data_IF_874154735435
#
_entry.id   IF_874154735435
#
_cell.length_a   1.000
_cell.length_b   1.000
_cell.length_c   1.000
_cell.angle_alpha   90.00
_cell.angle_beta   90.00
_cell.angle_gamma   90.00
#
_symmetry.space_group_name_H-M   'P 1'
#
loop_
_entity.id
_entity.type
_entity.pdbx_description
1 polymer ?
#
# COMPACT_ATOMS: atom_id res chain seq x y z
N UNK A 1 31.32 -39.38 -18.29
CA UNK A 1 31.52 -38.13 -18.21
C UNK A 1 31.18 -36.67 -19.08
N UNK A 2 30.97 -37.33 -20.55
CA UNK A 2 30.81 -36.36 -21.42
C UNK A 2 28.96 -36.19 -21.83
N UNK A 3 28.36 -37.37 -20.99
CA UNK A 3 27.22 -37.54 -21.10
C UNK A 3 26.03 -36.90 -19.88
N UNK A 4 27.01 -36.15 -19.04
CA UNK A 4 26.25 -35.79 -17.88
C UNK A 4 26.11 -34.26 -18.28
N UNK A 5 27.11 -33.57 -18.50
CA UNK A 5 27.35 -31.98 -18.79
C UNK A 5 26.03 -31.77 -20.35
N UNK A 6 25.52 -32.71 -20.93
CA UNK A 6 24.76 -32.28 -22.05
C UNK A 6 22.91 -31.83 -21.25
N UNK A 7 22.96 -32.92 -19.98
CA UNK A 7 21.82 -32.76 -19.17
C UNK A 7 21.91 -31.58 -17.96
N UNK A 8 22.98 -30.93 -17.80
CA UNK A 8 22.93 -29.73 -17.36
C UNK A 8 22.47 -28.69 -17.53
N UNK A 9 22.56 -28.45 -19.39
CA UNK A 9 22.37 -27.47 -20.52
C UNK A 9 21.47 -27.25 -20.59
N UNK A 10 19.92 -28.11 -20.32
CA UNK A 10 19.11 -28.20 -20.70
C UNK A 10 18.00 -27.97 -19.84
N UNK A 11 18.52 -27.58 -18.48
CA UNK A 11 17.82 -26.90 -17.67
C UNK A 11 17.24 -25.44 -17.55
N UNK A 12 18.28 -24.35 -17.96
CA UNK A 12 18.41 -23.57 -18.22
C UNK A 12 17.58 -22.35 -19.03
N UNK A 13 16.54 -22.94 -19.62
CA UNK A 13 16.00 -22.25 -20.64
C UNK A 13 14.19 -22.28 -20.54
N UNK A 14 13.66 -22.06 -19.19
CA UNK A 14 12.72 -21.49 -18.69
C UNK A 14 12.06 -20.28 -18.01
N UNK A 15 12.46 -19.14 -18.56
CA UNK A 15 11.80 -18.29 -18.67
C UNK A 15 10.48 -18.08 -18.99
N UNK A 16 9.83 -18.34 -17.82
CA UNK A 16 8.49 -18.25 -17.73
C UNK A 16 7.84 -16.86 -17.63
N UNK A 17 7.88 -16.17 -18.86
CA UNK A 17 7.24 -14.09 -18.67
C UNK A 17 5.70 -14.82 -17.76
N UNK A 18 5.98 -14.68 -16.66
CA UNK A 18 4.89 -14.27 -15.99
C UNK A 18 4.23 -12.73 -16.41
N UNK A 19 2.82 -12.49 -17.19
CA UNK A 19 2.00 -11.36 -17.19
C UNK A 19 1.84 -10.16 -16.00
N UNK A 20 2.39 -9.12 -15.98
CA UNK A 20 2.31 -8.07 -14.74
C UNK A 20 0.57 -8.59 -14.75
N UNK A 21 0.09 -8.76 -13.11
CA UNK A 21 -1.27 -8.49 -12.65
C UNK A 21 -1.00 -8.19 -11.07
N UNK A 22 -0.18 -7.01 -10.80
CA UNK A 22 -0.26 -6.68 -9.54
C UNK A 22 -1.22 -5.29 -9.56
N UNK A 23 -2.40 -5.57 -9.35
CA UNK A 23 -3.10 -4.13 -8.59
C UNK A 23 -2.12 -3.10 -7.51
N UNK A 24 -1.79 -2.73 -7.98
CA UNK A 24 -0.57 -1.64 -6.94
C UNK A 24 -1.58 -1.45 -5.65
N UNK A 25 -2.53 -2.06 -4.58
CA UNK A 25 -2.84 -2.34 -3.53
C UNK A 25 -1.91 -1.42 -2.15
N UNK A 26 -3.23 0.28 -2.65
CA UNK A 26 -2.84 0.79 -1.44
C UNK A 26 -0.78 1.32 -1.17
N UNK A 27 0.05 1.98 -2.27
CA UNK A 27 1.09 1.94 -2.23
C UNK A 27 1.50 3.02 -2.31
N UNK A 28 0.41 4.42 -2.93
CA UNK A 28 0.99 5.71 -3.02
C UNK A 28 0.15 6.60 -1.70
N UNK A 29 1.15 6.25 -0.74
CA UNK A 29 1.14 7.88 0.02
C UNK A 29 0.28 7.60 1.13
N UNK A 30 0.51 6.36 1.64
CA UNK A 30 -0.67 6.16 2.77
C UNK A 30 -0.05 6.29 4.20
N UNK A 31 0.86 7.44 3.78
CA UNK A 31 1.46 7.90 5.44
C UNK A 31 0.45 9.07 6.53
N UNK A 32 -0.82 8.70 6.34
CA UNK A 32 -1.47 9.42 6.74
C UNK A 32 -2.42 8.41 7.47
N UNK A 33 -2.31 6.58 6.84
CA UNK A 33 -2.78 6.04 7.13
C UNK A 33 -2.07 4.96 7.17
N UNK A 34 -1.16 4.41 7.91
CA UNK A 34 -0.15 3.30 7.91
C UNK A 34 -0.90 1.72 8.27
N UNK A 35 -2.24 1.81 8.78
CA UNK A 35 -2.94 1.01 9.01
C UNK A 35 -3.20 0.11 8.08
N UNK A 36 -3.69 1.11 6.61
CA UNK A 36 -3.77 0.13 5.54
C UNK A 36 -2.74 -0.82 4.92
N UNK A 37 -1.65 -0.77 4.78
CA UNK A 37 -0.64 -1.07 4.51
C UNK A 37 0.01 -2.23 5.79
N UNK A 38 -0.36 -2.10 7.36
CA UNK A 38 0.28 -2.57 8.54
C UNK A 38 -0.49 -3.11 9.18
N UNK A 39 -1.22 -4.11 9.40
CA UNK A 39 -2.07 -4.92 10.20
C UNK A 39 -1.95 -5.00 11.41
N UNK A 40 -0.48 -4.69 11.72
CA UNK A 40 -0.01 -4.94 13.37
C UNK A 40 -0.23 -3.14 13.92
N UNK A 41 -0.69 -2.04 13.10
CA UNK A 41 -0.72 -0.62 13.20
C UNK A 41 -2.38 -0.85 13.88
N UNK A 42 -4.03 -1.83 13.60
CA UNK A 42 -4.66 -1.90 14.03
C UNK A 42 -5.06 -1.00 15.77
N UNK A 43 -5.64 -0.23 15.86
CA UNK A 43 -5.88 0.90 17.07
C UNK A 43 -4.49 0.44 17.96
N UNK A 44 -3.17 0.85 17.07
CA UNK A 44 -2.22 1.78 17.76
C UNK A 44 -2.17 3.00 17.88
N UNK A 45 -2.96 3.71 17.49
CA UNK A 45 -3.00 4.85 18.52
C UNK A 45 -3.69 5.39 19.51
N UNK A 46 -3.76 6.65 19.80
CA UNK A 46 -4.79 6.72 21.31
C UNK A 46 -5.93 7.09 20.92
N UNK A 47 -6.30 7.39 19.97
CA UNK A 47 -7.87 7.25 19.04
C UNK A 47 -7.77 6.49 18.57
N UNK A 48 -9.42 5.96 18.35
CA UNK A 48 -9.98 5.19 16.99
C UNK A 48 -10.09 6.04 15.40
N UNK A 49 -9.66 5.57 15.21
CA UNK A 49 -9.86 6.11 13.65
C UNK A 49 -10.51 5.54 12.64
N UNK A 50 -11.33 6.17 12.21
CA UNK A 50 -12.44 6.35 10.54
C UNK A 50 -11.41 6.98 9.47
N UNK A 51 -10.99 6.80 8.40
CA UNK A 51 -10.04 7.03 7.10
C UNK A 51 -11.44 6.66 6.03
N UNK A 52 -11.41 7.46 5.20
CA UNK A 52 -11.99 7.13 3.67
C UNK A 52 -10.95 8.12 2.71
N UNK A 53 -10.79 6.85 1.56
CA UNK A 53 -9.45 8.00 0.87
C UNK A 53 -10.13 6.98 -0.63
N UNK A 54 -10.25 8.32 -1.23
CA UNK A 54 -10.33 8.56 -2.78
C UNK A 54 -9.41 8.76 -3.87
N UNK A 55 -8.80 7.73 -3.79
CA UNK A 55 -7.78 7.80 -5.27
C UNK A 55 -8.22 7.78 -7.23
N UNK A 56 -7.87 8.85 -8.14
CA UNK A 56 -8.21 9.05 -9.63
C UNK A 56 -7.35 8.91 -10.15
N UNK A 57 -7.06 8.45 -11.28
CA UNK A 57 -5.90 8.71 -12.51
C UNK A 57 -6.94 9.26 -13.58
N UNK A 58 -6.25 10.05 -14.22
CA UNK A 58 -6.77 10.73 -15.84
C UNK A 58 -8.39 11.10 -15.77
N UNK A 59 -8.66 12.10 -15.45
CA UNK A 59 -10.33 12.45 -15.20
C UNK A 59 -10.96 12.37 -16.54
N UNK A 60 -9.87 12.74 -17.35
CA UNK A 60 -10.72 12.77 -18.77
C UNK A 60 -10.76 11.26 -19.81
N UNK A 61 -11.31 10.56 -18.97
CA UNK A 61 -11.44 8.93 -19.32
C UNK A 61 -12.49 8.22 -19.04
N UNK A 62 -13.26 7.60 -19.69
CA UNK A 62 -14.50 7.28 -18.10
C UNK A 62 -13.68 5.53 -18.02
N UNK A 63 -12.93 4.48 -18.47
CA UNK A 63 -12.85 3.99 -17.38
C UNK A 63 -11.29 4.47 -16.54
N UNK A 64 -11.13 5.19 -16.24
CA UNK A 64 -9.85 5.72 -16.07
C UNK A 64 -9.57 5.13 -14.76
N UNK A 65 -8.51 4.55 -14.05
CA UNK A 65 -8.13 4.02 -12.53
C UNK A 65 -8.54 4.62 -11.43
N UNK A 66 -9.31 4.16 -10.61
CA UNK A 66 -9.91 4.54 -9.39
C UNK A 66 -9.92 3.57 -8.33
N UNK A 67 -9.52 4.33 -6.80
CA UNK A 67 -9.53 3.43 -5.66
C UNK A 67 -10.26 3.89 -4.55
N UNK A 68 -11.20 3.11 -4.16
CA UNK A 68 -11.41 3.85 -3.04
C UNK A 68 -11.54 3.00 -1.83
N UNK A 69 -11.00 3.60 -0.74
CA UNK A 69 -10.95 2.61 0.28
C UNK A 69 -11.77 3.28 1.66
N UNK A 70 -12.18 2.72 2.44
CA UNK A 70 -13.21 3.06 3.74
C UNK A 70 -12.10 2.08 5.03
N UNK A 71 -11.84 2.82 5.80
CA UNK A 71 -10.97 2.20 7.22
C UNK A 71 -11.42 2.68 8.21
N UNK A 72 -11.40 1.48 8.77
CA UNK A 72 -11.94 1.57 10.47
C UNK A 72 -10.80 1.05 11.66
N UNK A 73 -10.33 1.76 12.44
CA UNK A 73 -9.73 0.87 13.64
C UNK A 73 -9.59 1.33 14.94
N UNK A 74 -9.37 1.07 16.18
CA UNK A 74 -9.45 1.18 17.42
C UNK A 74 -8.98 0.49 18.22
N UNK A 75 -8.70 1.10 19.66
CA UNK A 75 -7.83 -0.01 20.51
C UNK A 75 -9.05 -0.80 21.47
N UNK A 76 -8.96 -1.89 21.65
CA UNK A 76 -9.90 -2.87 22.38
C UNK A 76 -8.61 -3.15 23.88
N UNK A 77 -9.10 -2.43 25.26
CA UNK A 77 -8.10 -2.57 26.70
C UNK A 77 -7.14 -2.10 26.44
N UNK A 78 -5.83 -2.71 26.38
CA UNK A 78 -4.58 -1.71 26.84
C UNK A 78 -3.62 -2.54 25.60
N UNK A 79 -3.80 -3.42 25.38
CA UNK A 79 -2.66 -4.05 24.31
C UNK A 79 -3.58 -4.86 22.95
N UNK A 80 -4.48 -4.81 22.64
CA UNK A 80 -5.00 -4.86 21.86
C UNK A 80 -6.20 -3.84 20.70
N UNK A 81 -5.80 -4.23 19.23
CA UNK A 81 -6.29 -3.52 18.19
C UNK A 81 -7.19 -4.34 17.51
N UNK A 82 -8.39 -3.63 17.15
CA UNK A 82 -9.07 -4.33 16.15
C UNK A 82 -8.96 -3.19 14.73
N UNK A 83 -9.51 -3.58 13.91
CA UNK A 83 -10.45 -2.78 12.65
C UNK A 83 -10.79 -3.76 11.59
N UNK A 84 -11.15 -2.54 10.67
CA UNK A 84 -11.83 -2.87 9.63
C UNK A 84 -11.59 -2.04 8.51
N UNK A 85 -11.32 -3.34 6.75
CA UNK A 85 -10.77 -2.06 5.74
C UNK A 85 -12.23 -2.55 4.93
N UNK A 86 -12.55 -1.38 4.14
CA UNK A 86 -13.05 -1.90 2.96
C UNK A 86 -12.95 -1.65 1.69
N UNK A 87 -12.69 -1.77 0.41
CA UNK A 87 -12.12 -1.58 -1.01
C UNK A 87 -12.84 -1.89 -2.16
N UNK A 88 -12.78 -0.68 -3.27
CA UNK A 88 -13.19 -1.40 -4.15
C UNK A 88 -12.11 -0.15 -4.95
N UNK A 89 -11.50 -1.18 -5.99
CA UNK A 89 -10.38 -0.56 -6.92
C UNK A 89 -10.63 -1.01 -8.12
N UNK A 90 -11.07 0.26 -9.25
CA UNK A 90 -11.49 -0.45 -10.60
C UNK A 90 -10.40 0.08 -11.88
N UNK A 91 -9.57 -0.52 -12.85
CA UNK A 91 -8.96 -0.25 -13.76
C UNK A 91 -9.46 -0.80 -14.91
N UNK A 92 -10.09 -0.08 -16.03
CA UNK A 92 -10.45 -0.51 -17.14
C UNK A 92 -11.06 -1.44 -16.61
N UNK A 93 -11.23 -2.59 -17.54
CA UNK A 93 -12.46 -3.48 -16.90
C UNK A 93 -11.68 -4.49 -16.12
N UNK A 94 -10.92 -4.33 -15.28
CA UNK A 94 -11.07 -5.01 -13.83
C UNK A 94 -11.10 -3.95 -12.92
N UNK A 95 -11.73 -4.90 -12.06
CA UNK A 95 -12.42 -4.44 -10.98
C UNK A 95 -12.20 -5.21 -9.63
N UNK A 96 -11.68 -4.79 -8.41
CA UNK A 96 -11.53 -5.64 -6.99
C UNK A 96 -12.06 -4.75 -6.21
N UNK A 97 -12.80 -5.80 -5.43
CA UNK A 97 -13.57 -5.21 -4.05
C UNK A 97 -13.62 -6.23 -3.35
N UNK A 98 -12.91 -5.79 -1.85
CA UNK A 98 -12.86 -6.56 -0.63
C UNK A 98 -13.03 -5.73 0.67
N UNK A 99 -13.27 -6.80 1.34
CA UNK A 99 -13.23 -6.54 2.60
C UNK A 99 -12.39 -7.19 3.44
N UNK A 100 -11.13 -6.71 5.12
CA UNK A 100 -10.73 -7.29 6.03
C UNK A 100 -11.33 -6.87 7.21
N UNK A 101 -11.07 -8.16 7.88
CA UNK A 101 -11.13 -7.45 9.30
C UNK A 101 -9.83 -7.88 9.95
N UNK A 102 -9.03 -6.91 10.80
CA UNK A 102 -7.73 -6.94 11.61
C UNK A 102 -7.97 -6.76 12.99
N UNK A 103 -6.50 -7.65 13.94
CA UNK A 103 -6.57 -7.71 14.73
C UNK A 103 -5.35 -7.47 15.25
N UNK A 104 -5.03 -6.80 16.18
CA UNK A 104 -3.31 -6.33 16.78
C UNK A 104 -3.18 -7.13 17.64
N UNK A 105 -1.67 -7.39 18.53
CA UNK A 105 -1.49 -7.35 20.05
C UNK A 105 -0.61 -6.30 19.84
N UNK A 106 -0.22 -5.73 21.25
CA UNK A 106 0.61 -4.81 21.13
C UNK A 106 1.52 -5.03 22.53
N UNK A 107 2.62 -5.33 22.70
CA UNK A 107 3.56 -5.87 23.26
C UNK A 107 4.20 -4.65 24.00
N UNK A 108 4.11 -3.99 25.26
CA UNK A 108 5.28 -3.24 25.60
C UNK A 108 6.60 -4.08 26.26
N UNK A 109 7.60 -2.83 25.39
CA UNK A 109 9.10 -4.16 25.90
C UNK A 109 9.72 -3.02 26.96
N UNK A 110 9.79 -3.63 28.03
CA UNK A 110 10.76 -2.60 29.23
C UNK A 110 10.40 -1.57 28.92
N UNK A 111 11.26 -0.66 30.14
CA UNK A 111 11.45 0.88 29.90
C UNK A 111 9.91 1.58 30.99
N UNK A 112 10.40 2.49 31.32
CA UNK A 112 9.24 3.00 32.17
C UNK A 112 7.77 3.44 31.19
N UNK A 113 6.75 3.88 32.45
CA UNK A 113 5.28 3.46 31.34
C UNK A 113 5.21 5.04 30.83
N UNK A 114 6.41 5.99 30.77
CA UNK A 114 6.15 7.39 29.50
C UNK A 114 6.95 7.00 28.34
N UNK A 115 7.53 5.63 28.47
CA UNK A 115 8.57 5.72 27.12
C UNK A 115 8.17 4.72 26.22
N UNK A 116 7.54 4.93 24.85
CA UNK A 116 7.42 4.07 23.96
C UNK A 116 8.67 3.28 23.54
N UNK A 117 8.05 1.90 23.82
CA UNK A 117 8.58 0.90 23.33
C UNK A 117 8.29 -0.62 22.95
N UNK A 118 7.35 -0.33 21.94
CA UNK A 118 6.51 -1.30 21.99
C UNK A 118 6.78 -2.17 20.84
N UNK A 119 6.59 -3.72 20.69
CA UNK A 119 6.45 -4.13 19.40
C UNK A 119 5.03 -5.26 19.31
N UNK A 120 4.58 -4.65 18.40
CA UNK A 120 3.12 -5.35 18.21
C UNK A 120 3.32 -6.37 16.49
N UNK A 121 2.35 -7.15 16.84
CA UNK A 121 2.26 -8.26 15.94
C UNK A 121 0.54 -7.85 15.55
N UNK A 122 0.23 -7.79 14.06
CA UNK A 122 -1.22 -8.33 13.27
C UNK A 122 -1.22 -8.85 12.60
N UNK A 123 -2.50 -8.98 12.21
CA UNK A 123 -2.88 -9.99 10.93
C UNK A 123 -4.25 -8.98 10.23
N UNK A 124 -4.45 -9.53 9.10
CA UNK A 124 -5.84 -9.19 8.25
C UNK A 124 -6.22 -10.34 7.76
N UNK A 125 -7.12 -10.95 7.99
CA UNK A 125 -8.45 -11.97 7.06
C UNK A 125 -9.31 -10.93 6.05
N UNK A 126 -9.44 -11.60 5.11
CA UNK A 126 -10.20 -10.73 4.01
C UNK A 126 -11.06 -11.89 2.74
N UNK A 127 -11.91 -11.24 2.32
CA UNK A 127 -12.38 -11.85 1.17
C UNK A 127 -12.14 -10.79 0.28
N UNK A 128 -11.70 -10.98 -0.89
CA UNK A 128 -11.60 -10.21 -2.19
C UNK A 128 -12.49 -10.69 -3.45
N UNK A 129 -13.10 -10.05 -4.07
CA UNK A 129 -13.79 -10.54 -4.98
C UNK A 129 -13.29 -9.55 -6.39
N UNK A 130 -12.41 -10.41 -7.36
CA UNK A 130 -11.87 -9.95 -8.43
C UNK A 130 -12.84 -10.06 -9.77
N UNK A 131 -12.92 -9.21 -10.57
CA UNK A 131 -14.19 -9.26 -11.98
C UNK A 131 -13.14 -8.35 -13.07
N UNK A 132 -13.23 -9.54 -14.23
CA UNK A 132 -13.52 -8.78 -15.89
C UNK A 132 -14.94 -8.67 -16.21
N UNK A 133 -14.55 -7.58 -16.75
CA UNK A 133 -15.94 -7.30 -17.98
C UNK A 133 -15.59 -6.90 -19.26
N UNK A 134 -16.06 -8.00 -19.76
CA UNK A 134 -16.05 -8.13 -21.34
C UNK A 134 -17.12 -8.25 -22.41
N UNK A 135 -18.13 -7.66 -21.56
CA UNK A 135 -19.39 -7.19 -22.16
C UNK A 135 -19.17 -5.97 -23.50
N UNK A 136 -18.47 -5.36 -23.25
CA UNK A 136 -18.03 -3.78 -23.91
C UNK A 136 -17.23 -4.54 -25.02
N UNK A 137 -16.38 -5.75 -24.78
CA UNK A 137 -15.50 -6.09 -26.19
C UNK A 137 -15.85 -6.60 -27.44
N UNK A 138 -15.22 -5.72 -28.74
CA UNK A 138 -15.53 -6.04 -29.62
C UNK A 138 -15.67 -7.19 -29.93
N UNK A 139 -16.67 -7.39 -30.56
CA UNK A 139 -16.79 -9.05 -31.36
C UNK A 139 -16.30 -9.08 -32.23
N UNK A 140 -15.94 -8.35 -33.81
CA UNK A 140 -15.98 -8.16 -34.64
C UNK A 140 -14.96 -9.18 -35.22
N UNK A 141 -13.95 -9.02 -34.31
CA UNK A 141 -13.01 -9.92 -34.78
C UNK A 141 -12.99 -11.11 -33.77
N UNK A 142 -13.02 -12.35 -34.51
CA UNK A 142 -13.41 -13.28 -33.26
C UNK A 142 -11.79 -13.76 -32.41
N UNK A 143 -12.20 -13.57 -31.41
CA UNK A 143 -10.86 -14.64 -29.99
C UNK A 143 -11.97 -15.69 -29.30
N UNK A 144 -11.01 -16.60 -29.42
CA UNK A 144 -11.28 -17.27 -28.41
C UNK A 144 -11.47 -17.62 -27.26
N UNK A 145 -11.00 -17.01 -26.26
CA UNK A 145 -10.20 -16.36 -25.00
C UNK A 145 -11.53 -15.39 -24.57
N UNK A 146 -11.27 -14.50 -25.18
CA UNK A 146 -12.81 -13.68 -24.61
C UNK A 146 -14.31 -13.89 -24.82
N UNK A 147 -15.24 -14.17 -23.76
CA UNK A 147 -16.24 -14.77 -23.31
C UNK A 147 -17.31 -13.70 -23.59
N UNK A 148 -16.99 -12.69 -23.32
CA UNK A 148 -17.78 -11.42 -23.68
C UNK A 148 -18.92 -11.21 -22.66
N UNK A 149 -18.47 -12.28 -21.42
CA UNK A 149 -19.45 -12.02 -20.16
C UNK A 149 -18.71 -11.50 -19.26
N UNK A 150 -19.83 -10.68 -17.62
CA UNK A 150 -18.92 -10.65 -16.92
C UNK A 150 -18.39 -11.55 -16.12
N UNK A 151 -16.77 -11.95 -16.07
CA UNK A 151 -16.59 -13.06 -15.09
C UNK A 151 -15.83 -13.00 -13.61
N UNK A 152 -16.08 -13.15 -12.80
CA UNK A 152 -15.94 -12.84 -11.72
C UNK A 152 -15.29 -13.80 -10.48
N UNK A 153 -14.38 -14.29 -9.40
CA UNK A 153 -13.71 -15.27 -8.68
C UNK A 153 -13.84 -14.52 -7.38
N UNK A 154 -14.28 -14.98 -6.60
CA UNK A 154 -13.87 -14.67 -4.42
C UNK A 154 -12.59 -15.27 -4.24
N UNK A 155 -11.73 -14.87 -3.36
CA UNK A 155 -10.82 -15.37 -2.91
C UNK A 155 -10.96 -15.48 -0.60
N UNK A 156 -10.18 -15.50 -0.77
CA UNK A 156 -9.99 -15.51 0.85
C UNK A 156 -8.02 -15.08 0.73
N UNK A 157 -8.00 -13.86 1.48
CA UNK A 157 -7.00 -14.07 1.76
C UNK A 157 -6.22 -13.67 3.22
N UNK A 158 -5.36 -13.86 3.65
CA UNK A 158 -4.54 -13.28 4.81
C UNK A 158 -3.29 -12.73 4.84
N UNK A 159 -3.24 -11.42 5.25
CA UNK A 159 -1.53 -10.48 5.96
C UNK A 159 -1.17 -10.46 7.23
N UNK A 160 -0.07 -10.85 7.38
CA UNK A 160 0.82 -10.61 8.45
C UNK A 160 1.80 -9.45 8.61
N UNK A 161 1.65 -8.79 9.92
CA UNK A 161 2.34 -7.48 9.89
C UNK A 161 2.64 -7.80 11.33
N UNK A 162 4.17 -7.06 11.37
CA UNK A 162 4.84 -6.64 12.72
C UNK A 162 5.46 -5.07 12.38
N UNK A 163 5.61 -4.61 13.98
CA UNK A 163 5.82 -3.35 13.81
C UNK A 163 6.58 -3.08 15.43
N UNK A 164 7.70 -2.12 15.43
CA UNK A 164 8.31 -1.99 16.31
C UNK A 164 8.82 -0.45 16.75
N UNK A 165 8.01 -0.13 17.62
CA UNK A 165 8.08 1.38 17.98
C UNK A 165 8.95 2.04 19.19
N UNK A 166 10.09 2.37 18.91
CA UNK A 166 11.21 3.03 19.92
C UNK A 166 11.54 4.45 20.30
N UNK A 167 10.28 5.07 21.12
CA UNK A 167 10.46 6.79 21.32
C UNK A 167 10.29 7.02 19.63
N UNK A 168 10.83 7.56 18.88
CA UNK A 168 11.02 8.94 17.84
C UNK A 168 10.91 7.51 16.49
N UNK A 169 11.79 6.98 16.57
CA UNK A 169 11.72 5.72 15.69
C UNK A 169 11.28 4.67 15.25
N UNK A 170 10.25 4.21 14.50
CA UNK A 170 9.58 3.13 13.59
C UNK A 170 9.90 2.30 12.70
N UNK A 171 9.56 1.00 12.95
CA UNK A 171 9.99 0.36 11.47
C UNK A 171 8.53 -0.85 11.87
N UNK A 172 7.99 -0.94 10.30
CA UNK A 172 6.99 -1.95 10.32
C UNK A 172 6.98 -2.93 9.41
N UNK A 173 6.74 -3.83 9.42
CA UNK A 173 7.13 -5.23 8.65
C UNK A 173 5.77 -5.91 8.12
N UNK A 174 5.18 -6.02 7.01
CA UNK A 174 4.18 -6.75 6.45
C UNK A 174 4.50 -8.10 5.51
N UNK A 175 3.97 -8.87 5.39
CA UNK A 175 3.47 -9.90 4.39
C UNK A 175 1.93 -9.97 3.84
N UNK A 176 2.31 -9.69 2.62
CA UNK A 176 0.62 -9.87 1.74
C UNK A 176 0.54 -10.92 1.36
N UNK A 177 -0.42 -11.23 1.45
CA UNK A 177 -1.10 -12.37 0.42
C UNK A 177 0.12 -13.33 0.44
N UNK A 178 -0.06 -14.25 1.34
CA UNK A 178 0.55 -15.51 1.56
C UNK A 178 -0.10 -16.63 1.19
N UNK A 179 -1.45 -16.63 0.72
CA UNK A 179 -2.15 -17.69 0.17
C UNK A 179 -1.94 -17.76 -1.17
N UNK A 180 -1.31 -18.85 -1.72
CA UNK A 180 -1.74 -18.75 -3.04
C UNK A 180 -2.90 -19.53 -3.58
N UNK A 181 -3.68 -18.80 -4.35
CA UNK A 181 -5.14 -19.06 -4.88
C UNK A 181 -5.41 -19.01 -6.06
N UNK A 182 -5.14 -19.44 -7.24
CA UNK A 182 -6.00 -19.12 -8.36
C UNK A 182 -7.25 -18.50 -8.39
N UNK A 183 -7.44 -17.20 -9.36
CA UNK A 183 -8.69 -16.28 -9.44
C UNK A 183 -9.66 -16.83 -10.32
N UNK A 184 -9.48 -17.82 -11.13
CA UNK A 184 -9.92 -18.59 -11.81
C UNK A 184 -10.63 -17.73 -12.85
N UNK A 185 -10.21 -16.58 -13.38
CA UNK A 185 -10.83 -15.38 -13.98
C UNK A 185 -10.30 -15.15 -15.60
N UNK A 186 -9.33 -15.88 -15.28
CA UNK A 186 -8.25 -16.11 -17.05
C UNK A 186 -8.53 -17.38 -17.42
N UNK A 187 -8.15 -17.76 -18.79
CA UNK A 187 -8.11 -19.38 -19.55
C UNK A 187 -6.52 -19.84 -18.58
N UNK A 188 -6.63 -21.33 -18.54
CA UNK A 188 -5.68 -22.11 -18.16
C UNK A 188 -4.07 -22.05 -18.59
N UNK A 189 -3.38 -21.01 -17.83
CA UNK A 189 -1.81 -21.39 -18.25
C UNK A 189 -1.47 -19.08 -18.52
N UNK A 190 -2.50 -18.71 -18.26
CA UNK A 190 -2.65 -16.71 -18.61
C UNK A 190 -3.09 -16.41 -16.94
N UNK A 191 -3.24 -17.34 -16.32
CA UNK A 191 -3.73 -16.62 -14.55
C UNK A 191 -2.39 -16.21 -13.90
N UNK A 192 -2.39 -15.84 -13.29
CA UNK A 192 -1.55 -15.18 -12.15
C UNK A 192 -2.42 -15.90 -10.47
N UNK A 193 -1.56 -16.50 -9.62
CA UNK A 193 -2.04 -16.58 -8.33
C UNK A 193 -1.31 -15.39 -7.60
N UNK A 194 -2.54 -15.09 -6.54
CA UNK A 194 -2.06 -14.14 -5.67
C UNK A 194 -1.02 -13.98 -5.27
N UNK A 195 -0.30 -12.78 -5.58
CA UNK A 195 1.35 -12.41 -5.40
C UNK A 195 1.74 -12.10 -4.42
N UNK A 196 2.32 -12.93 -3.17
CA UNK A 196 3.12 -12.40 -2.11
C UNK A 196 4.07 -11.11 -1.92
N UNK A 197 3.75 -10.61 -1.02
CA UNK A 197 4.29 -9.22 -1.23
C UNK A 197 5.20 -9.13 0.02
N UNK A 198 6.16 -8.31 0.33
CA UNK A 198 7.24 -7.89 1.04
C UNK A 198 6.89 -6.41 1.33
N UNK A 199 6.40 -6.19 2.46
CA UNK A 199 6.42 -4.25 2.80
C UNK A 199 7.49 -4.12 4.32
N UNK A 200 8.40 -3.32 4.10
CA UNK A 200 9.13 -2.97 4.74
C UNK A 200 9.00 -1.32 4.62
N UNK A 201 8.22 -0.85 5.67
CA UNK A 201 8.21 0.96 6.32
C UNK A 201 9.61 1.03 7.59
N UNK A 202 10.57 2.09 7.26
CA UNK A 202 10.69 2.29 8.58
C UNK A 202 11.05 4.38 8.53
N UNK A 203 11.43 4.83 9.69
CA UNK A 203 11.26 6.45 9.94
C UNK A 203 11.74 6.69 11.33
N UNK A 204 11.60 8.40 11.44
CA UNK A 204 12.28 8.42 12.30
C UNK A 204 11.62 10.20 12.65
N UNK A 205 11.23 10.21 13.83
CA UNK A 205 10.51 11.72 14.22
C UNK A 205 11.64 12.50 14.80
N UNK A 206 11.85 13.90 13.95
CA UNK A 206 12.47 14.85 14.57
C UNK A 206 12.04 15.56 15.02
N UNK A 207 11.65 15.84 16.53
CA UNK A 207 10.88 17.09 16.93
C UNK A 207 11.57 18.17 17.77
N UNK A 208 12.38 18.70 17.30
CA UNK A 208 13.31 19.70 18.03
C UNK A 208 12.62 20.75 19.24
N UNK A 209 13.24 20.61 20.34
CA UNK A 209 12.45 21.28 21.17
C UNK A 209 12.90 23.09 21.29
N UNK A 210 11.31 23.48 21.66
CA UNK A 210 10.69 24.75 21.31
C UNK A 210 10.67 25.19 20.15
N UNK A 211 10.63 23.96 19.07
CA UNK A 211 10.22 24.27 18.05
C UNK A 211 8.78 23.79 17.21
N UNK A 212 7.50 24.39 16.73
CA UNK A 212 6.39 24.04 16.33
C UNK A 212 6.50 23.38 15.02
N UNK A 213 7.41 22.83 14.39
CA UNK A 213 8.01 22.18 12.96
C UNK A 213 8.59 20.83 13.79
N UNK A 214 8.33 19.80 13.46
CA UNK A 214 9.08 18.11 13.16
C UNK A 214 8.62 17.66 11.96
N UNK A 215 9.54 17.13 11.79
CA UNK A 215 10.30 15.98 10.67
C UNK A 215 9.94 14.38 10.12
N UNK A 216 9.66 14.26 9.47
CA UNK A 216 9.65 12.65 9.58
C UNK A 216 10.18 12.64 8.19
N UNK A 217 11.40 11.61 8.00
CA UNK A 217 12.68 11.30 7.01
C UNK A 217 11.87 9.59 7.33
N UNK A 218 11.53 9.08 6.20
CA UNK A 218 11.16 7.49 6.18
C UNK A 218 11.36 6.79 4.72
N UNK A 219 11.55 5.52 4.81
CA UNK A 219 11.44 4.86 3.69
C UNK A 219 10.67 3.78 4.23
N UNK A 220 10.27 3.35 2.15
CA UNK A 220 9.62 2.16 2.34
C UNK A 220 9.96 1.57 1.02
N UNK A 221 10.22 -0.07 1.78
CA UNK A 221 10.31 -0.77 0.36
C UNK A 221 9.57 -1.91 0.21
N UNK A 222 9.12 -2.10 -1.36
CA UNK A 222 8.40 -3.49 -1.53
C UNK A 222 8.82 -4.24 -2.47
N UNK A 223 8.47 -5.71 -2.21
CA UNK A 223 8.83 -6.84 -3.56
C UNK A 223 7.96 -7.28 -3.56
N UNK A 224 7.72 -8.42 -4.80
CA UNK A 224 6.71 -8.89 -5.49
C UNK A 224 7.06 -10.12 -5.35
N UNK A 225 6.91 -11.06 -4.58
CA UNK A 225 7.93 -12.65 -4.89
C UNK A 225 7.55 -13.12 -6.27
N UNK A 226 6.90 -12.96 -7.21
CA UNK A 226 6.58 -13.79 -8.15
C UNK A 226 7.34 -12.63 -9.32
N UNK A 227 6.46 -11.66 -9.87
CA UNK A 227 6.92 -10.89 -10.86
C UNK A 227 8.33 -9.98 -10.01
N UNK A 228 8.95 -10.60 -9.42
CA UNK A 228 10.36 -9.27 -8.84
C UNK A 228 10.19 -8.22 -8.91
N UNK A 229 9.21 -7.46 -8.99
CA UNK A 229 8.60 -5.78 -8.86
C UNK A 229 9.66 -5.70 -7.62
N UNK A 230 10.09 -4.79 -7.66
CA UNK A 230 10.69 -3.85 -6.60
C UNK A 230 10.71 -2.20 -6.68
N UNK A 231 10.03 -1.51 -5.59
CA UNK A 231 10.48 -0.32 -5.01
C UNK A 231 11.15 0.58 -4.04
N UNK A 232 11.29 1.04 -4.01
CA UNK A 232 11.60 2.26 -2.97
C UNK A 232 11.21 3.64 -3.04
N UNK A 233 10.54 4.01 -1.57
CA UNK A 233 9.83 5.14 -1.73
C UNK A 233 10.80 5.93 -0.64
N UNK A 234 11.57 7.12 -1.09
CA UNK A 234 11.89 7.73 0.19
C UNK A 234 10.93 9.19 0.60
N UNK A 235 10.57 9.35 1.49
CA UNK A 235 9.56 10.50 2.38
C UNK A 235 9.98 11.09 2.77
N UNK A 236 9.90 12.53 2.68
CA UNK A 236 10.22 13.75 4.18
C UNK A 236 8.59 14.16 4.54
N UNK A 237 7.99 14.06 5.27
CA UNK A 237 6.98 14.65 6.30
C UNK A 237 7.58 15.82 6.94
N UNK A 238 6.92 17.06 6.87
CA UNK A 238 6.65 18.09 8.24
C UNK A 238 5.76 18.24 8.75
N UNK A 239 5.61 18.63 9.86
CA UNK A 239 4.54 19.08 10.54
C UNK A 239 4.78 20.23 11.49
N UNK A 240 3.49 21.19 11.26
CA UNK A 240 3.51 21.87 11.57
C UNK A 240 1.95 22.56 12.86
N UNK A 241 2.50 22.45 13.87
CA UNK A 241 1.87 22.88 15.11
C UNK A 241 0.77 23.92 15.22
N UNK A 242 0.01 24.69 14.48
CA UNK A 242 -0.51 26.02 14.37
C UNK A 242 -1.22 26.04 15.94
N UNK A 243 -1.55 25.81 16.67
CA UNK A 243 -2.33 25.68 18.13
C UNK A 243 -2.84 24.42 18.68
N UNK A 244 -3.56 24.37 19.63
CA UNK A 244 -3.61 23.26 20.27
C UNK A 244 -5.00 22.95 19.46
N UNK A 245 -5.10 21.49 19.35
CA UNK A 245 -6.17 20.96 18.26
C UNK A 245 -5.13 21.35 16.75
N UNK A 246 -4.81 21.96 16.26
CA UNK A 246 -4.30 22.52 14.92
C UNK A 246 -3.11 21.92 14.19
N UNK A 247 -2.77 20.82 13.42
CA UNK A 247 -1.97 20.43 13.05
C UNK A 247 -1.77 20.70 11.46
N UNK A 248 -0.84 21.74 10.76
CA UNK A 248 -0.89 21.17 9.14
C UNK A 248 0.36 19.93 8.82
N UNK A 249 0.18 19.68 8.27
CA UNK A 249 1.33 18.68 7.57
C UNK A 249 1.59 18.61 6.09
N UNK A 250 2.85 18.60 5.21
CA UNK A 250 3.12 18.30 4.30
C UNK A 250 4.57 17.65 3.90
N UNK A 251 4.53 16.90 2.68
CA UNK A 251 5.72 16.32 2.38
C UNK A 251 6.05 15.60 1.18
N UNK A 252 6.93 15.04 0.60
CA UNK A 252 7.57 15.03 -0.42
C UNK A 252 7.83 13.10 -0.68
N UNK A 253 7.72 12.64 -1.79
CA UNK A 253 7.71 11.39 -1.84
C UNK A 253 8.46 11.26 -2.92
N UNK A 254 9.15 10.32 -2.99
CA UNK A 254 10.00 9.81 -4.40
C UNK A 254 10.02 8.41 -4.28
N UNK A 255 9.40 7.77 -5.54
CA UNK A 255 9.52 6.24 -5.86
C UNK A 255 10.33 5.99 -6.91
N UNK A 256 11.09 4.83 -6.98
CA UNK A 256 11.89 4.17 -7.63
C UNK A 256 11.85 2.78 -8.16
N UNK A 257 11.21 2.46 -9.15
CA UNK A 257 11.02 0.91 -9.46
C UNK A 257 12.46 0.56 -9.81
N UNK A 258 12.78 -0.77 -9.23
CA UNK A 258 14.53 -1.37 -9.94
C UNK A 258 14.15 -2.26 -10.66
N UNK A 259 13.08 -3.39 -11.04
CA UNK A 259 13.02 -4.25 -11.89
C UNK A 259 11.96 -3.92 -13.11
N UNK A 260 12.05 -3.26 -14.17
CA UNK A 260 10.99 -2.73 -15.21
C UNK A 260 10.84 -4.15 -16.31
N UNK A 261 9.82 -3.76 -16.95
CA UNK A 261 9.35 -4.39 -18.08
C UNK A 261 10.72 -4.75 -19.09
N UNK A 262 11.33 -5.48 -19.40
CA UNK A 262 11.97 -5.05 -20.74
C UNK A 262 11.12 -5.24 -22.08
N UNK A 263 11.69 -4.25 -22.84
CA UNK A 263 11.59 -3.66 -23.77
C UNK A 263 12.53 -3.89 -25.11
N UNK A 264 12.76 -4.13 -26.49
CA UNK A 264 13.24 -3.68 -27.16
C UNK A 264 13.80 -2.83 -27.90
N UNK A 265 14.34 -2.08 -28.26
CA UNK A 265 14.41 -0.33 -28.29
C UNK A 265 15.56 -0.99 -29.69
N UNK A 266 15.03 -1.14 -30.98
CA UNK A 266 16.08 -1.27 -31.89
C UNK A 266 16.71 -3.02 -31.76
N UNK A 267 18.28 -3.03 -31.19
CA UNK A 267 19.04 -4.22 -31.42
C UNK A 267 19.28 -4.37 -29.66
N UNK A 268 18.56 -3.07 -28.61
CA UNK A 268 18.80 -3.00 -27.63
C UNK A 268 17.99 -3.83 -26.37
N UNK A 269 17.77 -4.18 -25.45
CA UNK A 269 17.30 -4.64 -24.55
C UNK A 269 17.01 -3.27 -23.60
N UNK A 270 16.32 -2.78 -23.43
CA UNK A 270 15.85 -1.78 -22.33
C UNK A 270 15.07 -2.32 -20.87
N UNK A 271 15.23 -1.63 -19.62
CA UNK A 271 14.12 -2.23 -18.76
C UNK A 271 13.30 -0.46 -18.72
N UNK A 272 12.48 -0.28 -18.68
CA UNK A 272 11.05 0.49 -18.41
C UNK A 272 11.34 0.67 -16.76
N UNK A 273 11.80 1.31 -16.41
CA UNK A 273 11.74 1.77 -15.01
C UNK A 273 10.72 3.18 -14.59
N UNK A 274 9.79 2.57 -13.46
CA UNK A 274 9.05 3.64 -13.03
C UNK A 274 9.30 4.17 -12.01
N UNK A 275 8.83 5.77 -11.90
CA UNK A 275 9.45 6.82 -11.13
C UNK A 275 8.35 7.77 -11.08
N UNK A 276 8.18 7.89 -9.79
CA UNK A 276 6.85 8.71 -9.46
C UNK A 276 7.41 9.77 -8.39
N UNK A 277 7.11 11.10 -8.60
CA UNK A 277 7.03 12.35 -7.53
C UNK A 277 6.05 12.67 -6.86
N UNK A 278 5.37 12.94 -5.72
CA UNK A 278 4.52 12.84 -5.05
C UNK A 278 4.67 13.49 -4.14
N UNK A 279 4.24 14.82 -4.40
CA UNK A 279 3.90 16.41 -3.11
C UNK A 279 2.65 15.70 -2.26
N UNK A 280 2.48 15.91 -1.21
CA UNK A 280 1.08 16.15 -0.58
C UNK A 280 1.61 17.02 0.78
N UNK A 281 0.20 17.95 1.08
CA UNK A 281 -0.33 18.45 2.06
C UNK A 281 -1.63 18.00 2.60
N UNK A 282 -1.95 18.59 4.38
CA UNK A 282 -2.96 18.29 4.82
C UNK A 282 -3.44 18.66 5.88
N UNK A 283 -4.15 18.39 6.57
CA UNK A 283 -4.65 19.23 7.88
C UNK A 283 -5.29 17.88 9.10
N UNK A 284 -5.03 18.21 10.38
CA UNK A 284 -5.49 17.80 10.93
C UNK A 284 -6.07 19.21 12.08
N UNK A 285 -7.44 19.25 12.45
CA UNK A 285 -8.18 20.37 13.34
C UNK A 285 -8.86 19.23 13.81
N UNK A 286 -8.66 19.36 15.78
CA UNK A 286 -9.26 18.16 16.45
C UNK A 286 -9.12 16.73 16.11
N UNK A 287 -10.38 16.98 15.93
CA UNK A 287 -10.68 15.05 15.41
C UNK A 287 -11.25 14.69 14.08
N UNK A 288 -10.85 15.93 12.95
CA UNK A 288 -10.99 15.78 11.25
C UNK A 288 -9.27 16.13 10.69
N UNK A 289 -8.88 15.04 10.06
CA UNK A 289 -8.15 14.99 9.27
C UNK A 289 -8.59 15.02 7.77
N UNK A 290 -7.85 16.15 7.41
CA UNK A 290 -8.01 16.24 5.74
C UNK A 290 -6.80 16.31 4.77
N UNK A 291 -6.52 15.52 3.75
CA UNK A 291 -5.28 15.45 3.18
C UNK A 291 -5.39 15.22 1.57
N UNK A 292 -4.60 15.71 1.04
CA UNK A 292 -4.46 15.83 -0.74
C UNK A 292 -3.12 15.56 -1.03
N UNK A 293 -3.07 14.16 -2.31
CA UNK A 293 -1.75 13.77 -2.39
C UNK A 293 -1.93 13.75 -3.75
N UNK A 294 -0.92 14.94 -4.90
CA UNK A 294 -0.91 14.61 -5.90
C UNK A 294 -0.09 13.82 -6.87
N UNK A 295 0.48 12.89 -7.95
CA UNK A 295 1.61 11.83 -7.98
C UNK A 295 1.68 11.87 -9.45
N UNK A 296 3.16 12.59 -9.86
CA UNK A 296 3.53 12.89 -11.17
C UNK A 296 4.29 11.56 -11.82
N UNK A 297 4.04 11.39 -12.60
CA UNK A 297 5.51 9.54 -13.52
C UNK A 297 5.90 10.35 -14.18
N UNK A 298 7.02 9.99 -13.58
CA UNK A 298 8.46 10.33 -15.09
C UNK A 298 9.08 8.79 -15.47
N UNK A 299 10.07 8.88 -16.23
CA UNK A 299 10.78 8.19 -16.35
C UNK A 299 10.22 7.71 -18.26
N UNK A 300 10.45 6.79 -18.63
CA UNK A 300 10.47 6.30 -20.21
C UNK A 300 8.97 5.77 -20.64
N UNK A 301 7.98 5.59 -19.80
CA UNK A 301 6.57 6.05 -19.63
C UNK A 301 6.16 7.52 -19.30
N UNK A 302 5.77 8.22 -20.40
CA UNK A 302 5.03 9.31 -19.80
C UNK A 302 3.79 8.69 -20.41
N UNK A 303 2.46 9.30 -19.26
CA UNK A 303 1.17 9.48 -19.49
C UNK A 303 1.28 10.90 -19.70
N UNK A 304 0.07 10.88 -21.06
CA UNK A 304 -0.39 12.30 -21.52
C UNK A 304 -1.10 13.47 -20.94
N UNK A 305 -2.19 12.37 -20.24
CA UNK A 305 -2.97 13.23 -19.06
C UNK A 305 -2.61 13.21 -17.53
N UNK A 306 -2.80 14.39 -16.71
CA UNK A 306 -2.60 14.84 -15.51
C UNK A 306 -2.08 13.26 -14.65
N UNK A 307 -1.03 13.30 -13.41
CA UNK A 307 -1.10 12.66 -13.03
C UNK A 307 -2.07 11.47 -11.90
N UNK A 308 -1.24 11.10 -10.67
CA UNK A 308 -2.83 10.38 -9.98
C UNK A 308 -3.03 11.77 -8.47
N UNK A 309 -4.87 11.99 -8.34
CA UNK A 309 -4.77 12.99 -7.30
C UNK A 309 -6.01 11.69 -6.08
N UNK A 310 -4.96 12.13 -5.17
CA UNK A 310 -5.90 11.68 -4.02
C UNK A 310 -6.21 12.25 -2.91
N UNK A 311 -7.40 12.08 -2.13
CA UNK A 311 -7.99 12.60 -1.29
C UNK A 311 -8.61 12.03 -0.05
N UNK A 312 -7.68 12.17 1.32
CA UNK A 312 -8.19 10.97 2.26
C UNK A 312 -9.07 12.40 3.31
N UNK A 313 -9.97 11.94 3.88
CA UNK A 313 -11.15 12.32 4.74
C UNK A 313 -10.79 11.38 6.13
N UNK A 314 -10.57 12.06 7.08
CA UNK A 314 -10.95 11.56 8.35
C UNK A 314 -11.39 12.19 9.64
N UNK A 315 -11.91 11.46 10.74
CA UNK A 315 -12.30 11.54 11.93
C UNK A 315 -11.78 10.03 12.61
N UNK A 316 -11.19 11.37 13.76
CA UNK A 316 -10.68 10.34 15.42
C UNK A 316 -11.45 10.54 16.32
N UNK A 317 -11.83 9.41 17.14
CA UNK A 317 -12.67 9.09 18.16
C UNK A 317 -12.25 8.41 19.30
N UNK A 318 -13.09 8.93 20.49
CA UNK A 318 -12.41 7.75 21.79
C UNK A 318 -11.65 8.02 22.03
N UNK A 319 -10.62 9.02 21.52
CA UNK A 319 -9.71 9.61 22.00
C UNK A 319 -9.48 9.76 23.81
N UNK A 320 -8.53 8.72 23.97
CA UNK A 320 -7.28 8.21 25.51
C UNK A 320 -6.46 9.76 25.38
N UNK A 321 -5.64 9.62 26.84
CA UNK A 321 -4.88 10.76 26.92
C UNK A 321 -3.51 10.31 27.21
N UNK A 322 -2.80 11.06 25.99
CA UNK A 322 -0.86 10.61 25.16
C UNK A 322 -0.98 9.85 26.63
N UNK A 323 -0.22 8.97 26.29
CA UNK A 323 0.16 7.67 27.10
C UNK A 323 2.06 7.98 27.50
N UNK A 324 2.44 8.48 26.15
CA UNK A 324 4.13 8.59 26.17
C UNK A 324 4.38 10.22 26.11
N UNK A 325 6.05 10.11 25.94
CA UNK A 325 6.05 11.22 26.12
C UNK A 325 6.95 12.17 24.81
N UNK A 326 6.78 11.26 23.93
CA UNK A 326 7.21 11.27 22.95
C UNK A 326 6.26 12.12 21.86
N UNK A 327 6.76 12.95 20.53
CA UNK A 327 5.65 13.23 19.83
C UNK A 327 5.23 12.22 19.05
N UNK A 328 5.10 11.02 18.61
CA UNK A 328 5.05 10.07 17.84
C UNK A 328 3.53 10.29 16.70
N UNK A 329 3.79 10.93 15.93
CA UNK A 329 3.16 11.27 14.77
C UNK A 329 2.46 10.23 13.71
N UNK A 330 3.20 9.29 13.53
CA UNK A 330 3.15 7.94 13.17
C UNK A 330 2.28 7.00 13.61
N UNK A 331 1.70 7.58 15.13
CA UNK A 331 1.45 6.78 16.16
C UNK A 331 -0.37 7.44 16.18
N UNK A 332 -0.18 8.49 15.85
CA UNK A 332 -1.56 9.36 16.70
C UNK A 332 -1.74 10.38 15.07
N UNK A 333 -1.29 10.45 13.79
CA UNK A 333 -1.66 10.89 13.02
C UNK A 333 -2.34 9.98 11.92
#
# INVERSE_FOLDING_TARGET
>A
MKHFLFFLSFVCFFNLSAAQEGIPVYQDYLMDNLYLLHPSMAGAANCGKVRATARQQWFDQEDAPNLQTLSFNTAIGQNSGIGAIVFNDKNGYHSQTGAYLSYAYHLQVGGGYEDLNRLSFGANVGLVQSRLDETNFDRTNFDPIITGVLVSDSYFNIDFGMSYLYKDFFIHATLKNPIFQNREIYSEGFESTNQLRYVVNAGYLIAPRKSDWQFEPSVLYQRTDRTKEQFVDLNAKAFYDLNEGTTLYMGLSYRQSFEGAEFQDGTDIQQQNLSLLSPFIGAKFDSFTVGYTYSQQFGDVQFASGGFHQITLGIDFLCTKDRWSCNCPAVNL
#
